data_IF_536962789326
#
_entry.id   IF_536962789326
#
_cell.length_a   1.000
_cell.length_b   1.000
_cell.length_c   1.000
_cell.angle_alpha   90.00
_cell.angle_beta   90.00
_cell.angle_gamma   90.00
#
_symmetry.space_group_name_H-M   'P 1'
#
loop_
_entity.id
_entity.type
_entity.pdbx_description
1 polymer ?
#
# COMPACT_ATOMS: atom_id res chain seq x y z
N UNK A 1 -4.10 -20.41 -4.97
CA UNK A 1 -3.04 -19.48 -5.04
C UNK A 1 -1.72 -19.78 -3.91
N UNK A 2 -0.97 -19.59 -4.21
CA UNK A 2 0.21 -19.72 -2.96
C UNK A 2 0.12 -18.82 -2.45
N UNK A 3 0.59 -19.22 -0.68
CA UNK A 3 0.63 -18.34 0.32
C UNK A 3 1.07 -17.18 -0.05
N UNK A 4 2.59 -16.78 -0.60
CA UNK A 4 3.23 -15.63 -1.10
C UNK A 4 2.97 -15.30 -2.45
N UNK A 5 1.86 -15.89 -2.76
CA UNK A 5 1.49 -14.71 -4.35
C UNK A 5 0.16 -14.02 -3.69
N UNK A 6 -0.50 -14.21 -2.50
CA UNK A 6 -1.38 -13.87 -1.99
C UNK A 6 -1.10 -12.99 -0.89
N UNK A 7 0.06 -13.04 0.16
CA UNK A 7 0.23 -11.83 1.02
C UNK A 7 1.68 -11.33 0.65
N UNK A 8 2.44 -11.48 0.10
CA UNK A 8 3.37 -10.87 -0.42
C UNK A 8 3.18 -10.36 -2.07
N UNK A 9 3.02 -10.87 -2.90
CA UNK A 9 2.66 -10.45 -4.62
C UNK A 9 1.82 -9.79 -4.70
N UNK A 10 0.70 -9.59 -3.53
CA UNK A 10 -0.86 -8.19 -3.74
C UNK A 10 0.01 -7.07 -3.20
N UNK A 11 0.99 -6.99 -2.70
CA UNK A 11 1.08 -5.79 -1.60
C UNK A 11 1.93 -4.59 -3.12
N UNK A 12 1.10 -3.52 -3.16
CA UNK A 12 1.81 -2.68 -3.54
C UNK A 12 2.04 -1.03 -3.39
N UNK A 13 3.82 -1.16 -3.42
CA UNK A 13 4.59 0.08 -3.26
C UNK A 13 4.12 1.07 -4.13
N UNK A 14 3.90 2.02 -3.43
CA UNK A 14 3.33 3.17 -4.22
C UNK A 14 4.96 3.93 -3.72
N UNK A 15 5.07 5.16 -4.81
CA UNK A 15 6.18 6.46 -4.35
C UNK A 15 5.99 7.39 -3.29
N UNK A 16 4.84 7.14 -2.86
CA UNK A 16 4.34 7.58 -1.57
C UNK A 16 5.20 7.26 -0.52
N UNK A 17 4.88 5.44 -0.13
CA UNK A 17 5.79 5.13 0.73
C UNK A 17 7.61 5.22 1.33
N UNK A 18 7.94 5.29 -0.28
CA UNK A 18 9.38 5.75 0.07
C UNK A 18 9.64 7.32 -0.46
N UNK A 19 8.63 8.28 -0.55
CA UNK A 19 8.68 9.42 -0.16
C UNK A 19 8.60 9.63 1.83
N UNK A 20 7.60 8.94 1.81
CA UNK A 20 7.57 8.71 3.59
C UNK A 20 8.58 8.26 4.36
N UNK A 21 8.92 7.29 3.88
CA UNK A 21 10.45 6.50 4.71
C UNK A 21 11.17 7.20 4.48
N UNK A 22 11.59 7.80 2.80
CA UNK A 22 12.73 9.00 2.93
C UNK A 22 13.01 10.67 3.91
N UNK A 23 11.67 10.74 4.06
CA UNK A 23 11.43 11.57 5.16
C UNK A 23 11.50 11.24 6.84
N UNK A 24 11.49 9.82 7.38
CA UNK A 24 11.57 9.24 8.56
C UNK A 24 12.96 9.19 8.72
N UNK A 25 13.90 8.92 7.64
CA UNK A 25 15.35 8.68 7.32
C UNK A 25 15.95 10.53 7.49
N UNK A 26 15.30 11.29 6.90
CA UNK A 26 15.80 12.86 6.62
C UNK A 26 15.86 13.15 8.49
N UNK A 27 14.37 12.67 8.45
CA UNK A 27 14.07 13.40 9.79
C UNK A 27 15.15 12.74 11.55
N UNK A 28 15.58 11.59 11.49
CA UNK A 28 16.83 10.96 11.66
C UNK A 28 18.23 11.20 12.20
N UNK A 29 18.44 12.03 10.37
CA UNK A 29 19.73 12.36 10.31
C UNK A 29 19.88 14.36 10.85
N UNK A 30 18.46 14.68 10.43
CA UNK A 30 18.77 15.97 10.93
C UNK A 30 18.38 16.14 12.67
N UNK A 31 18.15 14.77 13.25
CA UNK A 31 18.04 15.14 15.13
C UNK A 31 19.60 14.89 15.48
N UNK A 32 20.14 14.57 14.84
CA UNK A 32 21.90 14.39 15.31
C UNK A 32 22.22 15.97 15.10
N UNK A 33 22.01 16.80 13.71
CA UNK A 33 22.23 18.10 13.77
C UNK A 33 21.80 19.35 14.60
N UNK A 34 20.15 18.85 14.97
CA UNK A 34 19.22 19.29 15.57
C UNK A 34 18.42 19.28 17.11
N UNK A 35 18.93 19.44 17.95
CA UNK A 35 18.83 18.51 19.29
C UNK A 35 17.61 18.71 19.54
N UNK A 36 16.81 20.03 19.31
CA UNK A 36 15.61 20.17 19.59
C UNK A 36 14.30 19.47 18.92
N UNK A 37 14.71 18.50 17.98
CA UNK A 37 14.24 17.55 16.98
C UNK A 37 13.31 16.40 18.23
N UNK A 38 14.46 16.24 19.26
CA UNK A 38 13.99 15.22 20.56
C UNK A 38 13.10 13.76 20.04
N UNK A 39 12.02 13.66 20.27
CA UNK A 39 11.56 12.71 19.99
C UNK A 39 10.80 12.55 18.51
N UNK A 40 10.33 13.43 17.56
CA UNK A 40 9.86 13.60 16.42
C UNK A 40 10.03 12.85 15.73
N UNK A 41 11.44 12.32 15.13
CA UNK A 41 11.82 11.14 14.56
C UNK A 41 10.89 10.05 14.54
N UNK A 42 10.76 9.74 16.14
CA UNK A 42 10.29 8.30 16.44
C UNK A 42 9.08 8.24 16.37
N UNK A 43 8.41 9.28 16.82
CA UNK A 43 6.33 10.03 16.50
C UNK A 43 6.19 9.34 15.23
N UNK A 44 7.01 9.92 14.51
CA UNK A 44 6.63 10.09 13.12
C UNK A 44 6.63 8.58 12.47
N UNK A 45 8.23 8.00 12.58
CA UNK A 45 7.91 6.20 12.42
C UNK A 45 7.06 5.43 12.68
N UNK A 46 6.79 5.81 14.15
CA UNK A 46 6.08 4.81 14.51
C UNK A 46 4.30 5.04 14.29
N UNK A 47 4.05 6.45 13.86
CA UNK A 47 3.08 6.56 12.65
C UNK A 47 3.05 6.03 11.14
N UNK A 48 3.97 6.03 10.67
CA UNK A 48 4.39 5.45 9.62
C UNK A 48 4.59 3.93 9.57
N UNK A 49 4.52 3.26 10.32
CA UNK A 49 4.68 1.86 10.86
C UNK A 49 3.08 1.57 11.31
N UNK A 50 2.68 2.43 11.53
CA UNK A 50 1.11 2.38 12.18
C UNK A 50 -0.36 2.45 11.19
N UNK A 51 0.60 2.94 10.27
CA UNK A 51 -0.34 3.47 9.00
C UNK A 51 -0.14 2.36 7.73
N UNK A 52 1.24 1.62 7.97
CA UNK A 52 1.62 0.38 6.70
C UNK A 52 0.92 -0.46 7.38
N UNK A 53 0.82 -1.05 9.09
CA UNK A 53 0.10 -2.39 9.53
C UNK A 53 -1.38 -2.16 8.92
N UNK A 54 -2.25 -0.93 8.92
CA UNK A 54 -3.46 -0.60 8.97
C UNK A 54 -3.62 -1.03 7.29
N UNK A 55 -2.47 -0.68 6.66
CA UNK A 55 -3.50 -0.55 5.21
C UNK A 55 -3.13 -2.21 4.69
N UNK A 56 -2.12 -2.86 5.32
CA UNK A 56 -1.75 -4.40 5.49
C UNK A 56 -3.14 -5.13 6.18
N UNK A 57 -3.30 -4.82 7.00
CA UNK A 57 -4.32 -5.20 7.80
C UNK A 57 -5.83 -5.34 6.87
N UNK A 58 -6.19 -3.97 6.44
CA UNK A 58 -7.38 -3.50 5.78
C UNK A 58 -7.12 -4.22 4.49
N UNK A 59 -6.18 -4.88 3.71
CA UNK A 59 -5.89 -5.36 2.47
C UNK A 59 -6.12 -7.30 2.71
N UNK A 60 -5.94 -7.54 4.16
CA UNK A 60 -6.30 -8.74 3.67
C UNK A 60 -7.44 -9.14 5.12
N UNK A 61 -7.32 -8.80 5.72
CA UNK A 61 -8.37 -8.83 7.11
C UNK A 61 -9.97 -8.36 6.42
N UNK A 62 -9.72 -7.64 5.58
CA UNK A 62 -11.24 -7.58 5.17
C UNK A 62 -11.84 -8.67 4.59
N UNK A 63 -12.97 -8.85 5.54
CA UNK A 63 -13.74 -10.47 5.63
C UNK A 63 -14.06 -9.98 3.99
N UNK A 64 -14.67 -11.21 2.87
CA UNK A 64 -15.56 -11.23 1.52
C UNK A 64 -16.75 -10.59 1.85
N UNK A 65 -17.09 -9.90 2.01
CA UNK A 65 -18.84 -9.39 2.17
C UNK A 65 -18.93 -8.59 0.69
N UNK A 66 -17.85 -7.44 -0.23
CA UNK A 66 -17.69 -7.45 -1.17
C UNK A 66 -16.75 -8.17 -2.21
N UNK A 67 -17.41 -8.96 -3.03
CA UNK A 67 -16.58 -10.12 -3.86
C UNK A 67 -16.65 -9.22 -5.18
N UNK A 68 -15.58 -8.70 -5.22
CA UNK A 68 -15.21 -7.57 -7.00
C UNK A 68 -14.20 -8.71 -7.80
N UNK A 69 -14.93 -8.85 -9.05
CA UNK A 69 -13.74 -9.20 -10.17
C UNK A 69 -13.97 -8.27 -11.26
N UNK A 70 -12.40 -8.19 -11.25
CA UNK A 70 -12.12 -7.80 -12.89
C UNK A 70 -12.03 -8.76 -13.87
N UNK A 71 -12.50 -8.68 -14.84
CA UNK A 71 -12.65 -9.65 -16.06
C UNK A 71 -12.20 -8.91 -17.27
N UNK A 72 -10.89 -9.37 -18.04
CA UNK A 72 -10.23 -8.70 -18.72
C UNK A 72 -9.29 -9.50 -19.60
N UNK A 73 -9.16 -9.18 -20.57
CA UNK A 73 -8.26 -9.77 -21.72
C UNK A 73 -6.53 -9.36 -21.37
N UNK A 74 -5.76 -10.46 -21.28
CA UNK A 74 -4.49 -10.14 -20.67
C UNK A 74 -3.59 -9.22 -21.27
N UNK A 75 -3.86 -8.90 -22.96
CA UNK A 75 -3.32 -7.32 -23.35
C UNK A 75 -4.59 -7.02 -23.78
N UNK A 76 -4.43 -5.54 -24.17
CA UNK A 76 -5.23 -4.75 -24.91
C UNK A 76 -5.28 -4.47 -26.16
N UNK A 77 -5.72 -4.15 -26.85
CA UNK A 77 -5.77 -4.06 -28.14
C UNK A 77 -5.52 -2.56 -28.10
N UNK A 78 -4.79 -1.84 -29.06
CA UNK A 78 -4.19 -0.39 -28.47
C UNK A 78 -5.51 -0.03 -29.81
N UNK A 79 -6.35 0.00 -30.76
CA UNK A 79 -7.45 0.40 -32.04
C UNK A 79 -8.47 -0.56 -31.78
N UNK A 80 -9.16 -1.26 -31.27
CA UNK A 80 -10.23 -1.67 -31.00
C UNK A 80 -10.42 -1.57 -29.43
N UNK A 81 -12.06 -1.41 -29.42
CA UNK A 81 -12.38 -1.18 -27.82
C UNK A 81 -12.44 -2.32 -27.08
N UNK A 82 -12.02 -2.47 -25.60
CA UNK A 82 -11.02 -2.83 -24.55
C UNK A 82 -12.45 -3.28 -23.53
N UNK A 83 -13.13 -4.51 -23.63
CA UNK A 83 -14.22 -4.67 -23.28
C UNK A 83 -13.49 -4.68 -21.61
N UNK A 84 -13.67 -3.86 -20.66
CA UNK A 84 -12.99 -4.39 -18.58
C UNK A 84 -14.32 -4.42 -18.05
N UNK A 85 -14.77 -5.83 -18.03
CA UNK A 85 -16.34 -5.93 -17.44
C UNK A 85 -15.40 -6.09 -15.39
N UNK A 86 -16.16 -4.95 -14.81
CA UNK A 86 -16.13 -5.29 -13.40
C UNK A 86 -17.37 -5.73 -12.63
N UNK A 87 -17.31 -6.87 -11.90
CA UNK A 87 -18.20 -7.73 -11.20
C UNK A 87 -17.97 -7.38 -9.81
N UNK A 88 -19.18 -6.67 -9.62
CA UNK A 88 -19.41 -6.72 -7.59
C UNK A 88 -20.58 -7.40 -7.17
N UNK A 89 -20.39 -7.93 -6.34
CA UNK A 89 -21.55 -8.74 -5.57
C UNK A 89 -21.19 -8.72 -3.99
N UNK A 90 -22.12 -7.97 -3.40
CA UNK A 90 -22.31 -7.85 -2.22
C UNK A 90 -23.45 -9.10 -1.53
N UNK A 91 -22.82 -9.80 -0.22
CA UNK A 91 -24.10 -10.49 0.48
C UNK A 91 -24.19 -9.84 1.78
#
# INVERSE_FOLDING_TARGET
MTFFKKYIGSIFISNRLYAALALCIFLFVMRYFLNWLGIIPFIAFLAFVMIMLFDYLLLFAANQHVFARRTMAERLSNGDENNIRIDFENR
#
